data_IF_128371140867
#
_entry.id   IF_128371140867
#
_cell.length_a   1.000
_cell.length_b   1.000
_cell.length_c   1.000
_cell.angle_alpha   90.00
_cell.angle_beta   90.00
_cell.angle_gamma   90.00
#
_symmetry.space_group_name_H-M   'P 1'
#
loop_
_entity.id
_entity.type
_entity.pdbx_description
1 polymer ?
#
# COMPACT_ATOMS: atom_id res chain seq x y z
N UNK A 1 7.35 74.15 6.90
CA UNK A 1 7.99 72.80 7.68
C UNK A 1 6.62 71.69 7.89
N UNK A 2 6.52 70.62 6.66
CA UNK A 2 5.86 69.92 6.74
C UNK A 2 6.37 68.74 7.39
N UNK A 3 5.62 68.17 8.60
CA UNK A 3 6.44 66.84 9.32
C UNK A 3 5.40 65.43 8.30
N UNK A 4 6.83 64.51 7.54
CA UNK A 4 6.44 63.33 7.08
C UNK A 4 6.20 62.51 7.84
N UNK A 5 5.09 62.34 8.15
CA UNK A 5 5.18 60.80 8.83
C UNK A 5 5.50 59.64 8.11
N UNK A 6 6.52 58.86 8.69
CA UNK A 6 6.58 57.71 7.80
C UNK A 6 6.20 56.33 8.91
N UNK A 7 5.00 56.30 8.42
CA UNK A 7 4.61 54.50 8.88
C UNK A 7 3.64 54.40 8.51
N UNK A 8 3.19 54.01 7.15
CA UNK A 8 2.68 52.65 6.78
C UNK A 8 3.52 51.57 6.39
N UNK A 9 3.57 50.45 8.21
CA UNK A 9 3.70 49.36 7.83
C UNK A 9 2.43 48.49 7.14
N UNK A 10 2.52 47.97 5.64
CA UNK A 10 1.58 47.24 5.25
C UNK A 10 2.07 45.61 6.08
N UNK A 11 1.36 45.26 7.32
CA UNK A 11 0.88 44.17 7.29
C UNK A 11 0.63 43.30 6.18
N UNK A 12 1.44 42.77 5.69
CA UNK A 12 1.07 41.59 4.66
C UNK A 12 0.34 40.46 6.02
N UNK A 13 -1.22 40.37 5.78
CA UNK A 13 -1.73 39.51 6.75
C UNK A 13 -1.08 37.74 5.60
N UNK A 14 -0.53 37.36 6.04
CA UNK A 14 -0.32 35.61 5.33
C UNK A 14 -1.58 35.24 5.74
N UNK A 15 -2.90 35.23 4.90
CA UNK A 15 -3.98 34.58 4.90
C UNK A 15 -3.65 33.15 4.35
N UNK A 16 -3.55 32.40 5.32
CA UNK A 16 -3.19 30.59 5.66
C UNK A 16 -4.27 30.35 5.33
N UNK A 17 -4.40 29.83 3.93
CA UNK A 17 -4.99 29.36 2.81
C UNK A 17 -5.11 27.60 3.56
N UNK A 18 -6.19 27.65 4.39
CA UNK A 18 -6.77 26.47 5.20
C UNK A 18 -7.48 25.51 4.00
N UNK A 19 -6.51 25.12 3.46
CA UNK A 19 -6.82 24.09 2.19
C UNK A 19 -7.62 23.11 2.84
N UNK A 20 -8.73 22.84 2.17
CA UNK A 20 -10.18 21.55 2.22
C UNK A 20 -9.48 20.47 2.09
N UNK A 21 -8.87 19.88 3.26
CA UNK A 21 -8.48 18.54 3.06
C UNK A 21 -9.21 17.70 2.76
N UNK A 22 -8.84 16.93 1.78
CA UNK A 22 -9.60 15.92 0.83
C UNK A 22 -9.89 14.84 1.55
N UNK A 23 -11.47 14.20 2.29
CA UNK A 23 -11.53 13.17 3.28
C UNK A 23 -12.63 12.86 2.46
N UNK A 24 -11.51 11.41 2.06
CA UNK A 24 -12.59 10.03 1.31
C UNK A 24 -12.86 9.01 2.54
N UNK A 25 -14.06 9.27 2.67
CA UNK A 25 -14.21 8.01 3.39
C UNK A 25 -14.05 6.45 3.26
N UNK A 26 -13.86 5.23 4.15
CA UNK A 26 -13.18 3.99 3.51
C UNK A 26 -14.80 3.68 3.19
N UNK A 27 -14.16 2.71 1.91
CA UNK A 27 -14.62 2.10 1.19
C UNK A 27 -14.46 0.43 1.52
N UNK A 28 -13.20 -0.36 0.88
CA UNK A 28 -12.82 -1.68 1.33
C UNK A 28 -12.84 -1.71 2.84
N UNK A 29 -12.26 -0.93 3.54
CA UNK A 29 -11.76 -1.57 4.71
C UNK A 29 -13.04 -1.24 6.32
N UNK A 30 -12.45 -1.73 6.92
CA UNK A 30 -13.33 -1.12 8.69
C UNK A 30 -12.25 -0.35 9.76
N UNK A 31 -12.85 0.50 10.23
CA UNK A 31 -11.98 0.92 11.52
C UNK A 31 -11.12 -0.08 12.41
N UNK A 32 -10.52 -0.38 12.98
CA UNK A 32 -9.63 -1.32 13.27
C UNK A 32 -9.54 -2.55 12.87
N UNK A 33 -9.89 -2.74 11.96
CA UNK A 33 -9.63 -3.96 11.38
C UNK A 33 -8.72 -3.91 10.09
N UNK A 34 -7.64 -4.76 10.38
CA UNK A 34 -7.04 -5.29 9.26
C UNK A 34 -7.21 -5.96 7.90
N UNK A 35 -7.07 -4.98 6.55
CA UNK A 35 -7.69 -4.99 5.73
C UNK A 35 -6.95 -7.30 4.81
N UNK A 36 -6.36 -7.52 5.65
CA UNK A 36 -5.06 -8.87 5.02
C UNK A 36 -5.97 -10.09 6.43
N UNK A 37 -7.01 -9.44 7.79
CA UNK A 37 -7.94 -10.06 8.30
C UNK A 37 -9.40 -10.45 8.31
N UNK A 38 -9.74 -9.42 7.77
CA UNK A 38 -11.12 -9.62 7.65
C UNK A 38 -11.63 -9.14 6.22
N UNK A 39 -12.29 -9.53 5.21
CA UNK A 39 -13.22 -9.05 4.22
C UNK A 39 -13.80 -7.69 4.51
N UNK A 40 -14.06 -7.23 3.13
CA UNK A 40 -15.41 -5.96 3.39
C UNK A 40 -16.63 -5.81 3.90
N UNK A 41 -16.88 -7.34 3.81
CA UNK A 41 -18.18 -7.75 4.71
C UNK A 41 -17.61 -7.95 6.08
N UNK A 42 -16.58 -8.21 6.32
CA UNK A 42 -16.24 -8.44 8.17
C UNK A 42 -15.86 -9.91 8.71
N UNK A 43 -16.04 -10.77 7.14
CA UNK A 43 -15.37 -12.54 7.29
C UNK A 43 -13.84 -12.49 7.77
N UNK A 44 -13.40 -13.12 8.53
CA UNK A 44 -12.34 -13.52 8.63
C UNK A 44 -11.91 -14.32 7.17
N UNK A 45 -10.76 -13.85 6.66
CA UNK A 45 -10.18 -14.32 5.99
C UNK A 45 -9.32 -15.25 6.05
N UNK A 46 -8.71 -16.77 5.83
CA UNK A 46 -8.43 -18.17 5.64
C UNK A 46 -7.30 -17.41 4.49
N UNK A 47 -6.41 -17.75 5.08
CA UNK A 47 -4.75 -18.13 4.39
C UNK A 47 -4.36 -19.13 4.51
N UNK A 48 -3.77 -19.78 2.86
CA UNK A 48 -3.35 -21.03 2.77
C UNK A 48 -1.86 -20.98 2.39
N UNK A 49 -1.07 -21.78 2.23
CA UNK A 49 0.05 -22.06 1.77
C UNK A 49 0.52 -22.89 0.94
N UNK A 50 0.87 -22.67 -0.51
CA UNK A 50 0.55 -23.55 -1.62
C UNK A 50 2.22 -23.26 -2.00
N UNK A 51 2.81 -24.55 -3.09
CA UNK A 51 4.33 -24.44 -4.07
C UNK A 51 3.46 -24.26 -5.24
N UNK A 52 3.96 -22.87 -5.36
CA UNK A 52 3.99 -22.40 -7.10
C UNK A 52 4.63 -23.21 -7.90
N UNK A 53 4.19 -23.85 -8.85
CA UNK A 53 4.63 -24.70 -9.85
C UNK A 53 4.58 -23.77 -11.24
N UNK A 54 5.26 -23.26 -12.38
CA UNK A 54 4.61 -23.07 -13.60
C UNK A 54 5.54 -23.63 -14.51
N UNK A 55 4.74 -24.32 -15.45
CA UNK A 55 5.35 -25.52 -16.74
C UNK A 55 5.22 -24.07 -18.16
N UNK A 56 6.17 -24.92 -18.78
CA UNK A 56 5.77 -24.61 -20.42
C UNK A 56 4.82 -25.43 -21.08
N UNK A 57 4.65 -25.68 -22.00
CA UNK A 57 3.34 -26.29 -22.97
C UNK A 57 3.97 -27.54 -23.30
N UNK A 58 5.61 -27.71 -22.46
CA UNK A 58 5.99 -29.07 -23.30
C UNK A 58 5.87 -29.77 -21.16
N UNK A 59 5.42 -28.84 -20.41
CA UNK A 59 5.29 -29.77 -19.21
C UNK A 59 6.55 -29.55 -18.49
N UNK A 60 7.26 -29.01 -18.93
CA UNK A 60 8.84 -28.69 -18.15
C UNK A 60 8.58 -27.43 -16.87
N UNK A 61 8.68 -27.77 -16.03
CA UNK A 61 8.94 -26.35 -15.16
C UNK A 61 9.87 -25.35 -15.45
N UNK A 62 9.50 -24.17 -15.76
CA UNK A 62 10.07 -22.91 -15.33
C UNK A 62 10.18 -22.03 -14.50
N UNK A 63 9.34 -22.00 -13.68
CA UNK A 63 9.22 -21.59 -12.51
C UNK A 63 9.17 -22.43 -11.49
N UNK A 64 9.57 -22.19 -9.81
CA UNK A 64 9.01 -23.19 -8.98
C UNK A 64 9.35 -21.92 -7.70
N UNK A 65 8.19 -21.77 -6.69
CA UNK A 65 8.24 -20.74 -5.23
C UNK A 65 7.53 -21.42 -4.03
N UNK A 66 8.53 -22.52 -3.18
CA UNK A 66 7.67 -23.18 -2.05
C UNK A 66 7.37 -21.94 -1.39
N UNK A 67 6.05 -22.60 -0.47
CA UNK A 67 5.33 -21.52 0.66
C UNK A 67 4.74 -20.31 0.11
N UNK A 68 4.17 -19.70 -0.77
CA UNK A 68 3.58 -19.05 -0.81
C UNK A 68 2.42 -18.85 -0.31
N UNK A 69 1.86 -17.49 -0.24
CA UNK A 69 0.87 -17.65 1.08
C UNK A 69 -0.13 -16.37 0.04
N UNK A 70 -1.72 -16.98 0.23
CA UNK A 70 -2.70 -16.52 -0.23
C UNK A 70 -4.18 -16.32 0.26
N UNK A 71 -4.67 -15.72 0.40
CA UNK A 71 -5.88 -16.17 0.79
C UNK A 71 -6.69 -16.92 -0.09
N UNK A 72 -7.32 -18.09 0.30
CA UNK A 72 -8.29 -19.26 -0.31
C UNK A 72 -8.95 -18.88 -0.70
N UNK A 73 -9.58 -18.02 -0.89
CA UNK A 73 -10.90 -17.80 -1.99
C UNK A 73 -9.86 -17.12 -3.57
N UNK A 74 -8.51 -17.06 -3.38
CA UNK A 74 -7.48 -17.10 -4.69
C UNK A 74 -7.93 -18.45 -5.25
N UNK A 75 -7.64 -18.57 -6.53
CA UNK A 75 -7.29 -19.67 -7.46
C UNK A 75 -5.79 -19.58 -7.59
N UNK A 76 -5.73 -20.93 -8.07
CA UNK A 76 -4.63 -21.46 -7.86
C UNK A 76 -3.56 -20.98 -9.06
N UNK A 77 -4.73 -20.45 -10.33
CA UNK A 77 -4.14 -20.03 -11.07
C UNK A 77 -3.77 -18.70 -11.25
N UNK A 78 -4.53 -17.70 -9.98
CA UNK A 78 -4.06 -16.53 -10.17
C UNK A 78 -2.70 -16.09 -9.21
N UNK A 79 -2.54 -17.25 -8.36
CA UNK A 79 -1.49 -16.69 -7.52
C UNK A 79 -0.14 -17.44 -8.22
N UNK A 80 -0.30 -18.19 -9.16
CA UNK A 80 0.87 -18.94 -9.84
C UNK A 80 1.23 -17.33 -10.82
N UNK A 81 0.28 -16.88 -11.33
CA UNK A 81 0.48 -15.79 -12.49
C UNK A 81 1.15 -14.68 -11.41
N UNK A 82 0.66 -14.13 -10.02
CA UNK A 82 1.12 -13.45 -9.25
C UNK A 82 2.80 -13.35 -8.84
N UNK A 83 2.86 -14.68 -8.12
CA UNK A 83 4.38 -15.36 -7.78
C UNK A 83 5.30 -14.96 -9.05
N UNK A 84 4.59 -15.46 -9.64
CA UNK A 84 5.95 -15.53 -10.94
C UNK A 84 6.28 -14.08 -11.50
N UNK A 85 5.25 -13.48 -11.75
CA UNK A 85 5.23 -12.02 -12.53
C UNK A 85 5.62 -10.99 -11.87
N UNK A 86 4.80 -10.65 -10.47
CA UNK A 86 4.80 -9.41 -9.90
C UNK A 86 5.43 -9.51 -8.18
N UNK A 87 5.96 -10.17 -8.00
CA UNK A 87 6.53 -10.98 -6.87
C UNK A 87 8.35 -10.17 -6.81
N UNK A 88 8.48 -9.54 -6.11
CA UNK A 88 9.78 -8.82 -6.18
C UNK A 88 11.01 -9.70 -5.23
N UNK A 89 12.30 -9.72 -5.66
CA UNK A 89 13.02 -9.88 -4.65
C UNK A 89 14.04 -11.17 -5.43
N UNK A 90 14.76 -11.22 -4.68
CA UNK A 90 16.02 -12.61 -5.55
C UNK A 90 15.44 -13.83 -4.28
N UNK A 91 15.23 -14.82 -5.19
CA UNK A 91 14.67 -16.49 -4.31
C UNK A 91 15.40 -16.84 -4.14
N UNK A 92 16.87 -16.79 -4.69
CA UNK A 92 18.30 -17.42 -4.40
C UNK A 92 18.88 -16.56 -2.83
N UNK A 93 18.29 -15.51 -2.96
CA UNK A 93 19.10 -15.00 -1.27
C UNK A 93 18.22 -14.96 -0.09
N UNK A 94 16.82 -15.43 -1.03
CA UNK A 94 15.25 -15.37 -0.03
C UNK A 94 14.76 -14.05 0.28
N UNK A 95 15.12 -13.06 -0.26
CA UNK A 95 14.45 -11.91 -0.54
C UNK A 95 13.47 -11.48 -1.34
N UNK A 96 13.03 -12.81 -1.88
CA UNK A 96 11.58 -12.62 -2.87
C UNK A 96 10.46 -12.78 -1.80
N UNK A 97 9.30 -11.53 -2.19
CA UNK A 97 7.93 -11.56 -1.99
C UNK A 97 7.42 -13.24 -1.76
N UNK A 98 7.21 -13.61 -0.61
CA UNK A 98 6.57 -15.20 -0.98
C UNK A 98 4.89 -15.00 -0.49
N UNK A 99 4.29 -13.44 -0.35
CA UNK A 99 2.63 -13.78 -0.08
C UNK A 99 2.29 -12.64 -0.28
N UNK A 100 1.24 -12.54 -1.06
CA UNK A 100 -0.11 -11.82 -1.19
C UNK A 100 -0.14 -9.80 -0.29
N UNK A 101 0.23 -10.66 1.01
CA UNK A 101 0.22 -9.11 1.92
C UNK A 101 2.08 -8.42 1.66
N UNK A 102 2.97 -9.69 1.45
CA UNK A 102 4.11 -8.62 0.98
C UNK A 102 4.48 -7.60 0.13
N UNK A 103 4.06 -8.26 -1.21
CA UNK A 103 3.17 -7.39 -2.37
C UNK A 103 2.90 -6.39 -2.16
N UNK A 104 1.07 -5.92 -1.60
CA UNK A 104 0.73 -5.16 -1.36
C UNK A 104 1.38 -4.03 -0.36
N UNK A 105 1.79 -4.90 0.58
CA UNK A 105 2.43 -3.91 1.55
C UNK A 105 3.74 -3.10 0.72
N UNK A 106 4.26 -3.67 -0.26
CA UNK A 106 5.67 -3.11 -1.03
C UNK A 106 4.86 -1.71 -1.74
N UNK A 107 3.64 -2.60 -2.80
CA UNK A 107 2.89 -1.46 -3.24
C UNK A 107 2.37 0.08 -2.76
N UNK A 108 1.86 -0.31 -1.43
CA UNK A 108 1.16 0.56 -0.77
C UNK A 108 2.38 1.84 0.01
N UNK A 109 3.70 1.39 0.26
CA UNK A 109 4.63 2.15 1.16
C UNK A 109 5.35 3.19 0.12
N UNK A 110 5.28 2.24 -1.26
CA UNK A 110 5.90 3.24 -2.12
C UNK A 110 4.68 4.30 -3.03
N UNK A 111 3.56 3.88 -3.01
CA UNK A 111 2.58 4.64 -3.13
C UNK A 111 2.53 5.80 -2.28
N UNK A 112 2.24 5.70 -0.91
CA UNK A 112 2.68 6.65 0.26
C UNK A 112 4.00 7.56 0.58
N UNK A 113 5.01 6.49 0.02
CA UNK A 113 6.17 7.59 0.05
C UNK A 113 6.31 8.70 -1.12
N UNK A 114 5.84 8.29 -2.54
CA UNK A 114 5.80 9.42 -3.12
C UNK A 114 4.22 10.53 -3.06
N UNK A 115 3.13 9.95 -2.44
CA UNK A 115 2.46 11.18 -1.93
C UNK A 115 2.65 12.18 -0.89
N UNK A 116 3.74 11.60 0.37
CA UNK A 116 4.11 12.56 1.11
C UNK A 116 5.31 13.55 0.62
N UNK A 117 5.92 12.69 -0.68
CA UNK A 117 7.05 13.58 -0.94
C UNK A 117 6.59 14.59 -1.82
N UNK A 118 5.55 14.98 -2.35
CA UNK A 118 4.96 15.63 -3.22
C UNK A 118 4.21 16.85 -2.28
N UNK A 119 4.60 17.25 -1.15
CA UNK A 119 3.61 17.94 -0.45
C UNK A 119 2.25 17.96 -0.35
N UNK A 120 1.42 17.10 -1.02
CA UNK A 120 0.39 16.82 -0.72
C UNK A 120 -0.13 16.61 0.58
N UNK A 121 -1.54 17.59 1.05
CA UNK A 121 -1.39 17.41 2.60
C UNK A 121 -2.58 16.35 2.97
N UNK A 122 -1.87 14.97 2.90
CA UNK A 122 -2.76 13.85 2.55
C UNK A 122 -2.82 13.99 4.80
N UNK A 123 -3.36 14.55 4.84
CA UNK A 123 -3.47 14.35 6.63
C UNK A 123 -4.56 13.12 6.85
N UNK A 124 -5.04 12.56 6.41
CA UNK A 124 -6.54 11.96 6.07
C UNK A 124 -6.27 10.60 5.19
N UNK A 125 -5.77 10.13 4.13
CA UNK A 125 -5.66 8.70 3.91
C UNK A 125 -5.26 7.96 5.06
N UNK A 126 -6.09 7.86 5.71
CA UNK A 126 -6.18 6.82 6.63
C UNK A 126 -6.16 4.85 5.86
N UNK A 127 -4.67 4.86 5.15
CA UNK A 127 -3.94 3.82 5.55
C UNK A 127 -3.71 3.11 6.71
N UNK A 128 -4.61 2.42 7.11
CA UNK A 128 -4.59 1.77 8.28
C UNK A 128 -2.45 1.52 8.86
N UNK A 129 -2.49 1.64 10.07
CA UNK A 129 -1.14 1.67 10.41
C UNK A 129 -0.62 0.14 10.92
N UNK A 130 -1.74 -0.85 10.90
CA UNK A 130 -1.34 -1.94 10.84
C UNK A 130 -0.67 -2.56 9.63
N UNK A 131 -0.73 -2.05 8.26
CA UNK A 131 -0.01 -2.16 7.12
C UNK A 131 1.37 -2.03 7.17
N UNK A 132 1.67 -1.31 8.34
CA UNK A 132 3.07 -0.72 8.09
C UNK A 132 4.30 -1.63 9.63
N UNK A 133 3.27 -2.00 10.70
CA UNK A 133 3.97 -2.75 12.07
C UNK A 133 4.63 -4.36 11.97
N UNK A 134 4.20 -4.95 10.78
CA UNK A 134 4.55 -6.52 10.64
C UNK A 134 5.64 -6.70 9.46
N UNK A 135 6.42 -5.89 8.95
CA UNK A 135 7.11 -6.46 8.36
C UNK A 135 8.53 -6.49 8.79
#
# INVERSE_FOLDING_TARGET
>A
MGNFDSNTSLSIESKKMEGTALSLGRYFTQEGKSPFQFDPSGNKINWIEENVNVTDDRGKVIFTQPNVRRPDFWSSLAIKVVASKYFWGNQEKGEREDSIEKLVGRVTRYLRGRLLSRDISIRKIAVPEVLFYNV
#
